data_IF_882784929128
#
_entry.id   IF_882784929128
#
_cell.length_a   1.000
_cell.length_b   1.000
_cell.length_c   1.000
_cell.angle_alpha   90.00
_cell.angle_beta   90.00
_cell.angle_gamma   90.00
#
_symmetry.space_group_name_H-M   'P 1'
#
loop_
_entity.id
_entity.type
_entity.pdbx_description
1 polymer ?
#
# COMPACT_ATOMS: atom_id res chain seq x y z
N UNK A 1 -14.37 -25.78 7.86
CA UNK A 1 -14.30 -25.19 7.02
C UNK A 1 -12.95 -25.20 6.66
N UNK A 2 -12.64 -26.42 5.13
CA UNK A 2 -11.30 -27.00 4.09
C UNK A 2 -10.55 -25.33 3.87
N UNK A 3 -11.41 -24.38 3.85
CA UNK A 3 -10.59 -22.79 3.37
C UNK A 3 -10.18 -21.77 4.68
N UNK A 4 -10.88 -22.24 6.18
CA UNK A 4 -10.37 -21.16 7.07
C UNK A 4 -9.40 -21.96 7.62
N UNK A 5 -8.83 -23.45 7.33
CA UNK A 5 -7.48 -23.99 8.08
C UNK A 5 -5.91 -23.45 6.59
N UNK A 6 -6.34 -22.97 5.43
CA UNK A 6 -5.38 -22.65 4.76
C UNK A 6 -5.11 -21.30 4.81
N UNK A 7 -5.97 -20.28 5.66
CA UNK A 7 -5.59 -18.89 5.68
C UNK A 7 -4.19 -18.60 5.93
N UNK A 8 -3.65 -19.21 6.92
CA UNK A 8 -2.55 -18.93 7.99
C UNK A 8 -1.33 -19.10 7.14
N UNK A 9 -1.32 -19.57 5.37
CA UNK A 9 -0.35 -20.04 4.60
C UNK A 9 -0.96 -19.05 3.24
N UNK A 10 -2.03 -18.58 3.27
CA UNK A 10 -2.45 -17.25 2.40
C UNK A 10 -1.27 -16.01 2.08
N UNK A 11 -1.06 -15.62 1.48
CA UNK A 11 -0.65 -13.93 1.16
C UNK A 11 -1.73 -13.55 1.55
N UNK A 12 -1.04 -12.24 1.47
CA UNK A 12 -1.84 -10.74 2.16
C UNK A 12 -2.35 -10.14 0.89
N UNK A 13 -2.14 -10.68 -0.39
CA UNK A 13 -2.87 -10.14 -1.62
C UNK A 13 -4.00 -11.36 -1.79
N UNK A 14 -3.64 -13.03 -1.23
CA UNK A 14 -4.41 -14.07 -1.45
C UNK A 14 -5.93 -13.60 0.08
N UNK A 15 -5.43 -13.39 1.22
CA UNK A 15 -6.25 -12.69 2.24
C UNK A 15 -7.20 -12.15 1.59
N UNK A 16 -7.02 -10.72 0.91
CA UNK A 16 -7.46 -9.23 0.47
C UNK A 16 -8.22 -10.04 -0.68
N UNK A 17 -8.09 -10.75 -1.39
CA UNK A 17 -8.89 -11.26 -2.37
C UNK A 17 -10.45 -11.82 -1.61
N UNK A 18 -9.88 -13.12 -0.74
CA UNK A 18 -11.27 -13.61 0.10
C UNK A 18 -11.98 -13.06 0.54
N UNK A 19 -11.06 -11.71 1.27
CA UNK A 19 -12.25 -10.56 2.22
C UNK A 19 -13.21 -10.53 1.52
N UNK A 20 -12.97 -9.71 0.42
CA UNK A 20 -13.92 -9.18 -0.98
C UNK A 20 -14.77 -9.87 -1.37
N UNK A 21 -14.26 -11.58 -1.36
CA UNK A 21 -15.20 -12.71 -1.82
C UNK A 21 -16.36 -12.87 -1.31
N UNK A 22 -15.65 -13.04 0.32
CA UNK A 22 -16.10 -13.79 1.68
C UNK A 22 -17.46 -11.77 1.45
N UNK A 23 -17.93 -10.96 1.61
CA UNK A 23 -18.09 -9.99 2.07
C UNK A 23 -19.54 -9.88 0.36
N UNK A 24 -18.85 -10.29 -0.73
CA UNK A 24 -19.63 -10.42 -1.60
C UNK A 24 -20.85 -11.32 -1.64
N UNK A 25 -20.70 -12.57 -1.17
CA UNK A 25 -21.44 -14.35 -0.82
C UNK A 25 -22.32 -13.61 0.43
N UNK A 26 -22.02 -12.32 1.25
CA UNK A 26 -22.98 -12.25 2.57
C UNK A 26 -23.86 -10.96 1.85
N UNK A 27 -23.57 -10.15 0.68
CA UNK A 27 -24.21 -9.42 0.05
C UNK A 27 -25.32 -9.69 -1.27
N UNK A 28 -24.72 -11.03 -1.53
CA UNK A 28 -25.78 -12.20 -1.93
C UNK A 28 -26.69 -12.94 -2.05
N UNK A 29 -26.14 -12.79 0.50
CA UNK A 29 -27.35 -13.61 0.84
C UNK A 29 -26.94 -15.19 0.60
N UNK A 30 -25.71 -15.54 0.00
CA UNK A 30 -25.23 -16.85 -0.59
C UNK A 30 -24.34 -17.20 1.25
N UNK A 31 -24.54 -18.21 1.53
CA UNK A 31 -23.45 -19.08 2.30
C UNK A 31 -23.22 -18.07 3.66
N UNK A 32 -24.28 -17.32 4.09
CA UNK A 32 -23.67 -16.32 4.97
C UNK A 32 -23.14 -16.31 6.16
N UNK A 33 -23.60 -17.71 6.78
CA UNK A 33 -22.86 -18.19 7.92
C UNK A 33 -21.19 -18.22 7.98
N UNK A 34 -20.94 -19.01 6.66
CA UNK A 34 -19.60 -20.26 5.84
C UNK A 34 -18.63 -18.28 6.32
N UNK A 35 -19.09 -17.09 5.14
CA UNK A 35 -18.45 -16.29 4.45
C UNK A 35 -18.27 -15.51 6.33
N UNK A 36 -19.30 -15.03 7.02
CA UNK A 36 -19.07 -14.45 8.33
C UNK A 36 -17.67 -15.07 9.35
N UNK A 37 -17.70 -16.46 9.65
CA UNK A 37 -16.57 -17.57 9.38
C UNK A 37 -15.21 -17.07 9.19
N UNK A 38 -15.28 -16.99 7.93
CA UNK A 38 -14.46 -16.81 6.85
C UNK A 38 -13.80 -15.61 7.25
N UNK A 39 -14.37 -14.32 7.46
CA UNK A 39 -14.35 -12.99 7.61
C UNK A 39 -13.65 -12.71 8.76
N UNK A 40 -14.08 -14.00 10.37
CA UNK A 40 -13.62 -13.67 11.46
C UNK A 40 -12.35 -14.47 11.70
N UNK A 41 -11.90 -15.47 10.59
CA UNK A 41 -10.67 -15.74 10.18
C UNK A 41 -9.13 -15.08 9.79
N UNK A 42 -9.67 -14.30 8.83
CA UNK A 42 -9.07 -13.32 8.45
C UNK A 42 -9.12 -12.27 9.26
N UNK A 43 -9.75 -11.88 9.83
CA UNK A 43 -9.38 -10.80 10.86
C UNK A 43 -8.20 -10.76 11.90
N UNK A 44 -8.48 -12.40 12.48
CA UNK A 44 -7.47 -13.04 13.63
C UNK A 44 -6.15 -12.66 12.54
N UNK A 45 -6.46 -13.39 11.47
CA UNK A 45 -4.78 -13.98 11.06
C UNK A 45 -4.01 -12.21 10.55
N UNK A 46 -4.80 -11.29 10.16
CA UNK A 46 -4.37 -9.60 10.09
C UNK A 46 -4.16 -9.35 11.39
N UNK A 47 -4.76 -9.66 12.55
CA UNK A 47 -4.04 -9.23 13.99
C UNK A 47 -3.12 -9.98 14.30
N UNK A 48 -2.37 -11.26 14.10
CA UNK A 48 -1.05 -11.66 14.15
C UNK A 48 -0.53 -11.20 13.40
N UNK A 49 -0.37 -11.38 11.88
CA UNK A 49 0.28 -10.41 11.13
C UNK A 49 0.62 -9.42 11.17
N UNK A 50 -0.14 -7.81 12.20
CA UNK A 50 0.15 -6.96 12.07
C UNK A 50 1.06 -6.69 13.23
N UNK A 51 0.80 -8.01 14.12
CA UNK A 51 1.57 -7.84 16.01
C UNK A 51 3.23 -8.09 15.42
N UNK A 52 3.14 -9.44 14.86
CA UNK A 52 4.46 -9.92 14.09
C UNK A 52 5.13 -8.76 13.11
N UNK A 53 4.51 -8.12 12.35
CA UNK A 53 5.23 -6.55 11.69
C UNK A 53 5.44 -5.86 12.60
N UNK A 54 4.82 -5.47 14.10
CA UNK A 54 5.46 -4.67 15.08
C UNK A 54 6.47 -5.05 15.97
N UNK A 55 6.49 -6.41 15.82
CA UNK A 55 8.04 -7.28 16.52
C UNK A 55 9.07 -7.14 15.18
N UNK A 56 8.74 -6.47 14.31
CA UNK A 56 9.85 -7.14 12.99
C UNK A 56 9.78 -8.31 12.55
N UNK A 57 9.16 -9.23 12.53
CA UNK A 57 8.75 -10.48 12.14
C UNK A 57 8.44 -11.12 11.32
N UNK A 58 7.89 -9.79 10.30
CA UNK A 58 6.75 -9.92 9.42
C UNK A 58 7.39 -8.99 8.42
N UNK A 59 6.86 -9.31 7.07
CA UNK A 59 7.03 -8.54 5.95
C UNK A 59 5.59 -8.39 5.14
N UNK A 60 4.65 -7.42 5.10
CA UNK A 60 3.81 -8.03 4.25
C UNK A 60 3.88 -7.46 3.13
N UNK A 61 3.18 -8.38 2.01
CA UNK A 61 3.13 -8.34 0.53
C UNK A 61 2.93 -6.97 0.06
N UNK A 62 3.73 -6.91 -1.20
CA UNK A 62 3.26 -5.74 -1.99
C UNK A 62 1.83 -6.11 -2.74
N UNK A 63 0.81 -5.07 -2.68
CA UNK A 63 -0.35 -5.13 -2.85
C UNK A 63 -0.76 -5.24 -4.57
N UNK A 64 -1.05 -5.50 -5.41
CA UNK A 64 -1.36 -5.30 -6.73
C UNK A 64 -1.70 -3.67 -6.66
N UNK A 65 -2.57 -2.94 -6.25
CA UNK A 65 -3.12 -1.76 -6.25
C UNK A 65 -2.42 -1.03 -5.19
N UNK A 66 -1.49 -0.56 -4.89
CA UNK A 66 -0.23 0.10 -3.65
C UNK A 66 -1.01 1.43 -3.37
N UNK A 67 -0.18 2.24 -2.99
CA UNK A 67 -1.22 3.31 -2.22
C UNK A 67 -1.06 4.47 -3.23
N UNK A 68 0.26 4.52 -3.55
CA UNK A 68 0.19 5.60 -4.93
C UNK A 68 -0.67 5.88 -5.69
N UNK A 69 -0.75 4.59 -6.42
CA UNK A 69 -1.87 4.16 -7.75
C UNK A 69 -3.03 4.00 -7.24
N UNK A 70 -3.66 4.33 -5.81
CA UNK A 70 -4.85 4.36 -5.33
C UNK A 70 -5.41 5.91 -5.53
N UNK A 71 -4.10 6.16 -4.52
CA UNK A 71 -4.39 8.14 -4.48
C UNK A 71 -4.30 8.60 -6.30
N UNK A 72 -4.04 8.00 -6.83
CA UNK A 72 -3.85 8.00 -8.40
C UNK A 72 -2.56 9.04 -8.89
N UNK A 73 -1.68 8.92 -8.12
CA UNK A 73 -0.49 9.23 -8.26
C UNK A 73 0.54 8.50 -9.78
N UNK A 74 0.50 9.56 -10.48
CA UNK A 74 1.21 8.66 -11.90
C UNK A 74 2.33 9.99 -12.37
N UNK A 75 3.05 9.43 -13.15
CA UNK A 75 4.02 9.84 -13.73
C UNK A 75 4.22 9.28 -15.66
N UNK A 76 5.31 9.93 -16.47
CA UNK A 76 5.47 9.52 -17.83
C UNK A 76 4.07 10.18 -18.58
N UNK A 77 4.28 9.91 -19.65
CA UNK A 77 3.53 10.18 -20.40
C UNK A 77 1.90 9.92 -20.49
N UNK A 78 1.27 9.11 -19.46
CA UNK A 78 -0.21 9.43 -18.68
C UNK A 78 0.00 9.72 -17.37
N UNK A 79 0.95 10.48 -17.30
CA UNK A 79 1.41 11.26 -15.72
C UNK A 79 0.11 12.32 -15.39
N UNK A 80 -0.05 12.14 -14.43
CA UNK A 80 -0.20 14.03 -13.96
C UNK A 80 0.60 14.97 -14.14
N UNK A 81 0.50 16.19 -14.01
CA UNK A 81 1.16 17.43 -13.94
C UNK A 81 1.71 17.72 -12.51
N UNK A 82 2.75 17.96 -12.29
CA UNK A 82 3.45 18.32 -11.39
C UNK A 82 2.86 19.02 -9.94
N UNK A 83 2.22 19.78 -10.83
CA UNK A 83 1.10 20.82 -9.04
C UNK A 83 0.26 19.39 -8.67
N UNK A 84 -0.38 18.75 -9.63
CA UNK A 84 -1.30 17.84 -9.02
C UNK A 84 -0.42 17.02 -8.09
N UNK A 85 0.74 16.26 -8.67
CA UNK A 85 1.84 15.18 -8.03
C UNK A 85 2.16 15.97 -6.79
N UNK A 86 2.66 17.31 -6.50
CA UNK A 86 2.92 17.63 -5.41
C UNK A 86 1.66 17.57 -4.32
N UNK A 87 0.10 18.25 -5.01
CA UNK A 87 -1.12 17.65 -3.76
C UNK A 87 -0.99 16.49 -3.62
N UNK A 88 -1.20 15.55 -4.48
CA UNK A 88 -0.99 14.18 -4.07
C UNK A 88 0.48 13.03 -3.17
N UNK A 89 1.62 14.06 -3.15
CA UNK A 89 2.89 14.10 -2.63
C UNK A 89 2.50 14.89 -0.63
N UNK A 90 1.71 15.86 -1.17
CA UNK A 90 1.44 16.59 0.59
C UNK A 90 0.60 15.62 1.45
N UNK A 91 -0.84 15.05 0.50
CA UNK A 91 -1.73 14.47 0.81
C UNK A 91 -1.14 12.75 1.60
N UNK A 92 -0.19 12.39 1.08
CA UNK A 92 0.59 10.92 0.84
C UNK A 92 0.84 10.91 2.47
N UNK A 93 1.88 12.16 2.54
CA UNK A 93 2.86 12.48 3.46
C UNK A 93 1.59 13.07 4.67
N UNK A 94 1.29 13.76 4.89
CA UNK A 94 0.33 14.16 5.80
C UNK A 94 -1.05 14.00 6.33
N UNK A 95 -1.41 13.12 5.24
CA UNK A 95 -3.30 12.78 5.17
C UNK A 95 -3.60 11.62 5.89
N UNK A 96 -4.29 11.16 6.65
CA UNK A 96 -4.65 9.86 6.54
C UNK A 96 -4.93 8.95 5.07
N UNK A 97 -3.99 8.04 5.05
CA UNK A 97 -4.46 6.84 3.55
C UNK A 97 -5.88 6.13 3.70
N UNK A 98 -6.05 6.28 2.58
CA UNK A 98 -7.01 5.06 2.43
C UNK A 98 -6.48 3.89 2.55
N UNK A 99 -7.61 2.42 3.16
CA UNK A 99 -6.89 1.39 3.23
C UNK A 99 -6.53 0.65 1.97
N UNK A 100 -5.11 -0.03 1.92
CA UNK A 100 -4.57 -0.56 0.91
C UNK A 100 -3.84 -1.86 1.41
N UNK A 101 -4.27 -2.69 0.87
CA UNK A 101 -3.91 -4.21 1.25
C UNK A 101 -4.29 -4.61 2.26
N UNK A 102 -3.45 -5.13 2.84
CA UNK A 102 -3.09 -5.62 4.25
C UNK A 102 -3.14 -4.51 5.78
N UNK A 103 -3.30 -5.08 7.24
CA UNK A 103 -3.55 -3.81 8.00
C UNK A 103 -1.65 -4.02 8.01
N UNK A 104 -0.92 -5.31 8.07
CA UNK A 104 0.79 -5.16 7.77
C UNK A 104 0.87 -4.43 7.05
N UNK A 105 0.55 -4.30 6.10
CA UNK A 105 0.88 -3.54 4.54
C UNK A 105 0.87 -2.07 4.87
N UNK A 106 0.07 -1.48 5.75
CA UNK A 106 -0.85 -0.67 6.36
C UNK A 106 0.35 0.01 7.44
N UNK A 107 0.61 -0.87 8.49
CA UNK A 107 1.39 -0.37 8.80
C UNK A 107 3.28 0.39 8.59
N UNK A 108 3.42 -0.31 7.53
CA UNK A 108 4.91 -0.13 6.94
C UNK A 108 4.18 1.84 6.41
N UNK A 109 3.70 1.81 6.24
CA UNK A 109 3.17 3.52 5.71
C UNK A 109 3.40 4.11 7.35
N UNK A 110 3.36 3.87 8.19
CA UNK A 110 3.32 4.53 9.60
C UNK A 110 2.51 5.59 10.08
N UNK A 111 2.30 6.06 10.77
CA UNK A 111 1.12 7.75 10.78
C UNK A 111 1.61 8.80 10.04
N UNK A 112 0.01 9.84 9.79
CA UNK A 112 0.45 11.10 9.36
C UNK A 112 1.71 11.74 10.11
N UNK A 113 2.53 12.57 8.75
CA UNK A 113 3.60 13.31 9.31
C UNK A 113 4.58 12.69 10.15
N UNK A 114 4.90 10.92 10.35
CA UNK A 114 5.67 10.80 11.13
C UNK A 114 6.85 10.29 10.02
N UNK A 115 8.27 10.11 10.81
CA UNK A 115 9.72 9.77 10.24
C UNK A 115 9.41 8.96 9.38
N UNK A 116 8.36 7.51 9.44
CA UNK A 116 8.43 6.38 9.22
C UNK A 116 7.73 6.44 7.88
N UNK A 117 6.63 6.95 7.57
CA UNK A 117 5.58 7.61 6.90
C UNK A 117 6.72 8.67 5.51
N UNK A 118 7.95 9.27 6.00
CA UNK A 118 8.45 10.25 4.91
C UNK A 118 9.41 9.06 4.67
N UNK A 119 10.05 8.30 5.13
CA UNK A 119 10.73 7.23 4.46
C UNK A 119 10.43 6.11 3.88
N UNK A 120 9.37 5.87 4.16
CA UNK A 120 8.60 5.10 3.24
C UNK A 120 8.09 5.66 1.94
N UNK A 121 7.55 6.64 2.13
CA UNK A 121 7.06 7.40 0.74
C UNK A 121 8.31 7.51 -0.53
N UNK A 122 9.83 8.22 0.44
CA UNK A 122 10.72 8.43 -0.33
C UNK A 122 11.65 6.91 -0.94
N UNK A 123 11.69 5.94 0.27
CA UNK A 123 12.19 4.54 -0.45
C UNK A 123 11.19 4.62 -2.12
N UNK A 124 9.71 4.15 -1.60
CA UNK A 124 8.70 3.79 -2.44
C UNK A 124 9.30 4.71 -3.44
N UNK A 125 9.11 5.81 -3.86
CA UNK A 125 9.45 6.86 -5.25
C UNK A 125 10.93 6.88 -6.21
N UNK A 126 12.30 6.42 -4.79
CA UNK A 126 13.64 5.84 -5.44
C UNK A 126 13.48 4.92 -5.59
N UNK A 127 12.88 3.82 -5.26
CA UNK A 127 12.59 2.63 -5.89
C UNK A 127 12.33 2.73 -8.13
N UNK A 128 10.99 3.50 -7.51
CA UNK A 128 10.42 3.68 -8.84
C UNK A 128 11.19 4.18 -10.03
N UNK A 129 12.13 5.43 -9.44
CA UNK A 129 13.11 6.18 -9.92
C UNK A 129 14.15 5.10 -10.89
N UNK A 130 14.76 4.06 -9.72
CA UNK A 130 15.78 3.59 -9.89
C UNK A 130 15.25 2.16 -10.91
N UNK A 131 14.34 2.13 -10.84
CA UNK A 131 13.96 0.81 -12.08
C UNK A 131 13.64 1.53 -13.56
N UNK A 132 12.88 2.69 -13.47
CA UNK A 132 13.43 3.14 -14.24
C UNK A 132 13.99 3.63 -15.37
N UNK A 133 15.47 4.00 -14.73
CA UNK A 133 16.67 4.52 -14.82
C UNK A 133 16.97 3.48 -15.97
N UNK A 134 17.14 1.76 -15.12
CA UNK A 134 17.73 0.69 -15.84
C UNK A 134 16.70 0.03 -17.15
N UNK A 135 15.34 0.59 -17.34
CA UNK A 135 14.69 0.31 -18.41
C UNK A 135 14.74 1.02 -19.85
N UNK A 136 15.16 2.32 -19.88
CA UNK A 136 16.00 3.18 -20.89
C UNK A 136 14.90 3.48 -21.81
N UNK A 137 13.41 3.75 -21.15
CA UNK A 137 12.66 4.56 -22.18
C UNK A 137 11.43 5.08 -21.50
N UNK A 138 11.78 5.52 -20.07
CA UNK A 138 10.79 5.96 -19.13
C UNK A 138 11.58 7.53 -18.71
N UNK A 139 12.17 8.03 -19.59
CA UNK A 139 13.33 9.17 -19.07
C UNK A 139 12.14 10.67 -18.74
N UNK A 140 10.84 10.09 -18.91
CA UNK A 140 10.26 11.30 -18.52
C UNK A 140 9.30 10.82 -17.05
N UNK A 141 9.25 9.96 -17.06
CA UNK A 141 8.92 9.05 -16.03
C UNK A 141 10.23 9.27 -14.78
N UNK A 142 11.80 8.86 -15.10
CA UNK A 142 12.36 9.09 -14.36
C UNK A 142 12.81 10.87 -14.08
N UNK A 143 12.95 11.97 -14.88
CA UNK A 143 13.08 12.99 -14.27
C UNK A 143 11.87 13.43 -13.33
N UNK A 144 10.53 12.96 -13.80
CA UNK A 144 9.06 13.20 -12.95
C UNK A 144 9.71 13.01 -11.61
N UNK A 145 9.78 11.59 -11.49
CA UNK A 145 10.29 11.05 -9.93
C UNK A 145 11.66 11.72 -9.13
N UNK A 146 12.71 12.01 -10.01
CA UNK A 146 13.89 12.84 -9.48
C UNK A 146 13.22 14.41 -8.73
N UNK A 147 12.27 14.82 -9.95
CA UNK A 147 11.83 16.20 -9.35
C UNK A 147 10.62 15.83 -8.43
N UNK A 148 10.45 15.06 -7.96
CA UNK A 148 9.48 14.86 -6.76
C UNK A 148 10.26 14.52 -5.63
N UNK A 149 11.67 13.81 -5.62
CA UNK A 149 12.17 13.62 -4.72
C UNK A 149 12.55 14.54 -3.94
N UNK A 150 13.06 15.37 -5.06
CA UNK A 150 13.86 16.70 -4.82
C UNK A 150 12.94 18.03 -4.13
N UNK A 151 11.41 17.40 -4.41
CA UNK A 151 10.11 18.26 -3.73
C UNK A 151 10.02 17.78 -2.42
N UNK A 152 10.17 16.52 -1.98
CA UNK A 152 10.18 15.94 -0.84
C UNK A 152 11.11 16.50 -0.06
N UNK A 153 12.17 16.00 -0.38
CA UNK A 153 13.43 16.57 0.68
C UNK A 153 13.59 18.07 1.26
N UNK A 154 13.05 18.64 0.20
CA UNK A 154 12.60 20.60 0.27
C UNK A 154 11.84 20.85 0.67
N UNK A 155 10.97 20.32 0.92
CA UNK A 155 9.25 20.83 1.68
C UNK A 155 9.17 19.93 2.99
N UNK A 156 9.53 18.69 2.68
CA UNK A 156 9.53 17.41 3.89
C UNK A 156 10.34 17.23 5.00
N UNK A 157 11.97 17.32 4.54
CA UNK A 157 12.95 16.88 5.09
C UNK A 157 12.92 16.89 6.07
N UNK A 158 12.37 17.93 6.94
CA UNK A 158 12.21 18.02 8.30
C UNK A 158 11.94 16.98 9.40
N UNK A 159 11.30 15.88 8.47
CA UNK A 159 10.42 14.36 8.74
C UNK A 159 12.03 13.44 8.89
N UNK A 160 13.43 13.57 8.21
CA UNK A 160 13.88 12.69 7.71
C UNK A 160 14.48 12.07 9.17
#
# INVERSE_FOLDING_TARGET
MKIISKIPAMSDNELSKLFTNALELIHNKKMVKDAQEVLKAIQAEWSKRLDAYNDGKYKAETPEKGVLKTLGYRVGNDGVGIEKRRILIDYLLNQQLPPVGSPAHMAEWGEPSSKQRYRKAHRVIQVLKSTASTLGYMDKAEREWEEDLAYMEKTWGHLK
#
